data_IF_182898110066
#
_entry.id   IF_182898110066
#
_cell.length_a   1.000
_cell.length_b   1.000
_cell.length_c   1.000
_cell.angle_alpha   90.00
_cell.angle_beta   90.00
_cell.angle_gamma   90.00
#
_symmetry.space_group_name_H-M   'P 1'
#
loop_
_entity.id
_entity.type
_entity.pdbx_description
1 polymer ?
#
# COMPACT_ATOMS: atom_id res chain seq x y z
N UNK A 1 -3.82 5.28 3.97
CA UNK A 1 -4.12 4.90 2.50
C UNK A 1 -4.69 3.29 2.50
N UNK A 2 -5.75 2.85 2.07
CA UNK A 2 -6.77 2.28 1.76
C UNK A 2 -6.31 0.90 0.58
N UNK A 3 -5.50 -0.18 1.36
CA UNK A 3 -4.94 -1.12 0.44
C UNK A 3 -5.81 -2.91 0.66
N UNK A 4 -6.56 -3.22 -0.57
CA UNK A 4 -7.04 -5.05 -0.33
C UNK A 4 -5.81 -5.45 -0.85
N UNK A 5 -5.44 -6.45 -0.22
CA UNK A 5 -4.34 -7.53 0.03
C UNK A 5 -5.23 -8.69 -0.42
N UNK A 6 -4.62 -9.26 -1.35
CA UNK A 6 -5.29 -10.90 -2.60
C UNK A 6 -4.09 -11.64 -2.46
N UNK A 7 -4.26 -12.85 -2.66
CA UNK A 7 -3.05 -13.74 -2.92
C UNK A 7 -2.01 -13.67 -3.69
N UNK A 8 -2.49 -12.98 -5.01
CA UNK A 8 -1.59 -12.67 -5.83
C UNK A 8 -1.39 -11.29 -6.53
N UNK A 9 -1.83 -10.15 -5.88
CA UNK A 9 -1.69 -9.28 -5.61
C UNK A 9 -2.08 -7.84 -4.68
N UNK A 10 -1.47 -6.73 -4.63
CA UNK A 10 -1.67 -5.84 -3.66
C UNK A 10 -2.08 -4.18 -4.71
N UNK A 11 -3.41 -3.94 -4.02
CA UNK A 11 -4.19 -2.87 -4.61
C UNK A 11 -4.31 -1.55 -3.54
N UNK A 12 -3.49 -0.66 -4.28
CA UNK A 12 -3.80 1.15 -3.57
C UNK A 12 -5.65 1.07 -4.12
N UNK A 13 -6.34 1.71 -3.09
CA UNK A 13 -7.90 1.96 -3.39
C UNK A 13 -7.70 3.54 -3.25
N UNK A 14 -8.34 3.96 -4.09
CA UNK A 14 -8.57 5.55 -3.61
C UNK A 14 -9.54 5.86 -3.08
N UNK A 15 -9.13 7.13 -2.41
CA UNK A 15 -10.43 7.87 -1.49
C UNK A 15 -11.64 8.12 -2.50
N UNK A 16 -12.78 8.21 -1.87
CA UNK A 16 -14.10 8.47 -2.51
C UNK A 16 -13.95 10.09 -2.77
N UNK A 17 -13.95 9.89 -4.21
CA UNK A 17 -14.22 11.26 -4.77
C UNK A 17 -12.60 11.30 -5.70
N UNK A 18 -11.90 10.87 -4.81
CA UNK A 18 -10.70 10.74 -6.17
C UNK A 18 -11.28 9.80 -7.33
N UNK A 19 -10.31 10.51 -8.27
CA UNK A 19 -10.47 10.51 -10.05
C UNK A 19 -9.49 9.93 -10.66
N UNK A 20 -8.69 9.20 -9.26
CA UNK A 20 -7.48 8.39 -9.85
C UNK A 20 -7.85 6.88 -9.46
N UNK A 21 -7.34 6.10 -10.85
CA UNK A 21 -7.59 4.13 -11.26
C UNK A 21 -6.61 3.83 -9.63
N UNK A 22 -7.37 2.24 -9.33
CA UNK A 22 -6.73 1.73 -8.15
C UNK A 22 -5.50 0.97 -9.13
N UNK A 23 -4.45 1.43 -7.81
CA UNK A 23 -3.22 1.28 -8.26
C UNK A 23 -2.81 -0.68 -7.93
N UNK A 24 -2.50 -1.70 -9.21
CA UNK A 24 -2.34 -2.53 -8.66
C UNK A 24 -1.03 -2.94 -8.70
N UNK A 25 -0.37 -4.13 -7.75
CA UNK A 25 1.12 -4.42 -7.60
C UNK A 25 0.74 -5.71 -8.09
N UNK A 26 0.96 -6.50 -8.82
CA UNK A 26 1.16 -8.21 -8.75
C UNK A 26 2.02 -8.41 -7.87
N UNK A 27 2.09 -10.03 -6.98
CA UNK A 27 2.70 -10.65 -6.51
C UNK A 27 2.88 -11.37 -7.45
N UNK A 28 4.28 -11.88 -7.84
CA UNK A 28 4.57 -13.33 -8.41
C UNK A 28 4.79 -13.99 -7.47
N UNK A 29 6.05 -13.70 -6.67
CA UNK A 29 6.77 -14.82 -5.91
C UNK A 29 6.35 -14.65 -4.46
N UNK A 30 6.96 -13.31 -4.26
CA UNK A 30 6.84 -12.82 -2.40
C UNK A 30 6.60 -11.64 -2.57
N UNK A 31 6.08 -11.09 -1.87
CA UNK A 31 6.04 -10.03 -1.34
C UNK A 31 7.60 -8.98 -1.86
N UNK A 32 8.41 -9.48 -1.07
CA UNK A 32 9.65 -9.07 -0.90
C UNK A 32 10.51 -8.40 -3.00
N UNK A 33 9.78 -9.38 -3.40
CA UNK A 33 10.06 -9.45 -5.15
C UNK A 33 9.23 -7.91 -5.80
N UNK A 34 7.62 -7.95 -4.99
CA UNK A 34 7.13 -6.47 -5.54
C UNK A 34 7.40 -5.50 -4.76
N UNK A 35 8.05 -5.28 -3.56
CA UNK A 35 8.11 -4.28 -2.50
C UNK A 35 8.45 -2.73 -3.17
N UNK A 36 9.32 -2.88 -4.22
CA UNK A 36 9.55 -1.64 -4.67
C UNK A 36 8.51 -0.63 -5.55
N UNK A 37 7.97 -1.62 -6.64
CA UNK A 37 7.03 -1.40 -7.22
C UNK A 37 6.06 -0.96 -6.17
N UNK A 38 4.99 -1.85 -5.46
CA UNK A 38 4.49 -1.34 -4.26
C UNK A 38 4.70 0.00 -3.72
N UNK A 39 6.15 0.62 -3.41
CA UNK A 39 6.28 1.52 -2.53
C UNK A 39 6.19 2.67 -3.86
N UNK A 40 6.54 2.85 -4.85
CA UNK A 40 6.60 3.36 -6.17
C UNK A 40 5.20 3.68 -6.50
N UNK A 41 4.05 2.98 -6.58
CA UNK A 41 2.95 2.64 -6.15
C UNK A 41 2.23 4.05 -5.75
N UNK A 42 2.75 3.60 -4.37
CA UNK A 42 2.20 4.20 -2.89
C UNK A 42 2.76 5.55 -3.11
N UNK A 43 3.99 5.68 -3.68
CA UNK A 43 4.81 7.19 -3.08
C UNK A 43 3.55 8.65 -4.87
N UNK A 44 3.80 7.14 -5.51
CA UNK A 44 2.64 8.29 -6.86
C UNK A 44 1.27 8.38 -6.66
N UNK A 45 0.96 7.77 -5.50
CA UNK A 45 -0.59 8.00 -5.10
C UNK A 45 -0.53 9.12 -3.94
N UNK A 46 0.72 9.61 -2.91
CA UNK A 46 0.91 9.85 -2.08
C UNK A 46 1.00 11.74 -2.75
N UNK A 47 1.81 11.39 -3.91
CA UNK A 47 1.98 13.20 -4.94
C UNK A 47 0.69 13.49 -5.45
N UNK A 48 0.07 13.09 -5.38
CA UNK A 48 -1.70 13.01 -5.55
C UNK A 48 -2.28 14.31 -4.36
N UNK A 49 -2.15 13.66 -3.32
CA UNK A 49 -2.52 14.69 -2.45
C UNK A 49 -2.23 15.71 -2.18
N UNK A 50 -1.72 16.42 -3.01
CA UNK A 50 -1.71 17.82 -3.79
C UNK A 50 -0.97 19.27 -2.98
N UNK A 51 -0.28 19.97 -3.54
CA UNK A 51 0.36 20.91 -3.18
C UNK A 51 0.98 20.99 -1.54
N UNK A 52 2.27 20.73 -1.68
CA UNK A 52 3.49 21.53 -1.01
C UNK A 52 2.84 21.98 0.59
N UNK A 53 3.07 21.66 1.46
CA UNK A 53 3.78 22.18 2.69
C UNK A 53 4.98 21.72 2.33
N UNK A 54 5.83 22.14 1.99
CA UNK A 54 7.44 22.33 2.16
C UNK A 54 7.35 22.03 3.61
N UNK A 55 8.25 21.00 3.94
CA UNK A 55 8.82 20.30 5.02
C UNK A 55 7.50 19.36 5.66
N UNK A 56 6.55 18.88 5.01
CA UNK A 56 5.70 17.73 5.48
C UNK A 56 6.10 16.74 5.63
N UNK A 57 6.32 16.05 7.07
CA UNK A 57 6.74 14.57 6.57
C UNK A 57 5.54 13.63 6.82
N UNK A 58 5.01 13.33 5.84
CA UNK A 58 4.06 12.43 5.47
C UNK A 58 4.33 10.89 5.80
N UNK A 59 3.94 10.30 7.05
CA UNK A 59 4.02 9.16 7.02
C UNK A 59 2.81 8.09 6.88
N UNK A 60 2.69 7.66 5.94
CA UNK A 60 1.63 6.61 4.98
C UNK A 60 1.65 5.72 6.37
N UNK A 61 0.03 5.26 6.81
CA UNK A 61 -0.48 4.36 7.47
C UNK A 61 -1.44 3.96 6.53
N UNK A 62 -0.77 2.33 6.36
CA UNK A 62 -1.75 1.47 5.55
C UNK A 62 -2.95 0.92 6.04
N UNK A 63 -4.53 0.78 5.58
CA UNK A 63 -5.28 0.27 6.50
C UNK A 63 -5.35 -0.80 5.07
N UNK A 64 -4.93 -2.16 5.67
CA UNK A 64 -5.36 -3.65 4.73
C UNK A 64 -6.77 -4.22 5.04
N UNK A 65 -7.14 -4.16 4.12
CA UNK A 65 -7.86 -5.21 3.93
C UNK A 65 -7.87 -6.71 3.39
N UNK A 66 -7.54 -7.79 3.75
CA UNK A 66 -7.04 -8.89 3.97
C UNK A 66 -8.39 -9.65 2.97
N UNK A 67 -8.46 -10.21 1.76
CA UNK A 67 -8.81 -11.27 0.70
C UNK A 67 -8.85 -12.18 1.50
N UNK A 68 -9.74 -13.37 1.20
CA UNK A 68 -9.27 -14.88 1.19
C UNK A 68 -8.07 -14.77 0.59
N UNK A 69 -7.04 -15.79 1.42
CA UNK A 69 -5.84 -16.53 0.86
C UNK A 69 -4.78 -15.21 0.83
N UNK A 70 -5.01 -13.58 1.20
CA UNK A 70 -4.04 -12.95 1.36
C UNK A 70 -3.41 -12.93 2.77
N UNK A 71 -3.67 -13.50 3.51
CA UNK A 71 -3.28 -13.62 4.90
C UNK A 71 -1.69 -13.99 5.16
N UNK A 72 -1.00 -14.23 4.32
CA UNK A 72 0.39 -14.96 4.02
C UNK A 72 1.09 -13.86 3.85
N UNK A 73 0.52 -13.13 2.83
CA UNK A 73 1.26 -11.73 1.72
C UNK A 73 1.35 -9.92 2.78
N UNK A 74 -0.30 -10.55 3.23
CA UNK A 74 -0.15 -9.29 4.58
C UNK A 74 0.80 -9.57 5.67
N UNK A 75 1.63 -10.74 5.91
CA UNK A 75 2.41 -10.41 6.84
C UNK A 75 3.94 -10.46 6.57
N UNK A 76 3.80 -11.27 5.25
CA UNK A 76 5.71 -10.79 4.53
C UNK A 76 5.30 -8.88 4.65
N UNK A 77 4.18 -8.45 3.64
CA UNK A 77 4.09 -6.81 3.55
C UNK A 77 4.34 -6.17 5.08
N UNK A 78 4.02 -6.82 6.21
CA UNK A 78 3.94 -6.04 7.59
C UNK A 78 5.80 -6.58 8.08
N UNK A 79 5.96 -7.31 7.59
CA UNK A 79 7.44 -7.48 7.89
C UNK A 79 8.35 -6.61 7.11
N UNK A 80 8.18 -6.68 5.87
CA UNK A 80 9.13 -5.83 5.13
C UNK A 80 9.48 -4.50 5.30
N UNK A 81 7.85 -3.79 5.37
CA UNK A 81 7.72 -2.71 6.11
C UNK A 81 8.18 -2.28 7.46
N UNK A 82 8.21 -3.61 8.66
CA UNK A 82 9.01 -3.04 9.65
C UNK A 82 9.64 -2.09 9.94
N UNK A 83 9.92 -0.87 10.20
CA UNK A 83 10.97 0.02 10.39
C UNK A 83 11.15 0.69 9.73
N UNK A 84 10.55 1.08 8.08
CA UNK A 84 10.34 1.71 7.07
C UNK A 84 9.47 3.20 7.40
N UNK A 85 8.77 3.30 8.57
CA UNK A 85 8.24 4.20 8.58
C UNK A 85 6.92 4.76 8.03
N UNK A 86 6.46 3.31 6.92
CA UNK A 86 5.55 3.44 6.67
C UNK A 86 4.52 2.23 8.17
N UNK A 87 3.41 2.62 8.92
CA UNK A 87 2.61 2.00 9.53
C UNK A 87 1.63 0.96 8.62
N UNK A 88 1.24 -0.21 9.23
CA UNK A 88 0.63 -1.68 8.40
C UNK A 88 -0.37 -1.79 9.48
N UNK A 89 -1.68 -1.59 9.06
CA UNK A 89 -2.57 -2.33 10.12
C UNK A 89 -4.31 -3.04 9.33
N UNK A 90 -4.76 -3.74 10.14
CA UNK A 90 -5.83 -4.82 9.43
C UNK A 90 -6.66 -3.73 9.20
N UNK A 91 -7.66 -3.52 8.37
CA UNK A 91 -9.04 -2.72 8.29
C UNK A 91 -9.73 -3.54 8.95
N UNK A 92 -10.45 -3.31 9.93
CA UNK A 92 -11.85 -3.81 10.74
C UNK A 92 -13.02 -3.44 9.57
#
# INVERSE_FOLDING_TARGET
>A
VHVVCEIDKLTIVPGRGEQIKPLVTKINDTVYDNIDEFITSLHTYMDTWGLSVVGGQWKPELSVEIKPGGGARFRELRTVLQGSGVEVQVRR
#
